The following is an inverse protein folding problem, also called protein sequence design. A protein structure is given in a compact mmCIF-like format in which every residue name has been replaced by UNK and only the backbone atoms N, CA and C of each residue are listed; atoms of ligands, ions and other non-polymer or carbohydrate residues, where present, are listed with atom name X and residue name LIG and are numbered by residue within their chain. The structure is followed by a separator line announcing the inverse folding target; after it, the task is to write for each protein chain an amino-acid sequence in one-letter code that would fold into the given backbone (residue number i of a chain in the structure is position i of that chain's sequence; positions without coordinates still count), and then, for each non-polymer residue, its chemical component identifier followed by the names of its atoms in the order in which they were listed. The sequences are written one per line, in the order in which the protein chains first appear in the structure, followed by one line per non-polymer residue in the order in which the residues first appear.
data_IF_910205714375
#
_entry.id   IF_910205714375
#
_cell.length_a   1.000
_cell.length_b   1.000
_cell.length_c   1.000
_cell.angle_alpha   90.00
_cell.angle_beta   90.00
_cell.angle_gamma   90.00
#
_symmetry.space_group_name_H-M   'P 1'
#
loop_
_entity.id
_entity.type
_entity.pdbx_description
1 polymer ?
#
# COMPACT_ATOMS: atom_id res chain seq x y z
N UNK A 1 9.80 5.98 24.24
CA UNK A 1 10.59 6.55 23.40
C UNK A 1 9.83 7.71 22.41
N UNK A 2 8.44 7.66 21.88
CA UNK A 2 7.47 8.63 21.60
C UNK A 2 7.84 10.27 22.27
N UNK A 3 7.06 10.04 23.67
CA UNK A 3 7.68 11.24 24.36
C UNK A 3 9.09 12.15 24.53
N UNK A 4 9.96 11.28 24.21
CA UNK A 4 11.64 11.65 23.78
C UNK A 4 11.42 12.77 22.77
N UNK A 5 10.80 12.14 21.51
CA UNK A 5 11.11 13.02 20.62
C UNK A 5 10.24 14.34 20.56
N UNK A 6 9.04 14.15 21.11
CA UNK A 6 7.89 15.17 21.44
C UNK A 6 8.66 16.25 22.43
N UNK A 7 9.19 16.22 23.13
CA UNK A 7 10.34 17.04 23.76
C UNK A 7 11.73 17.47 23.47
N UNK A 8 12.44 16.75 22.67
CA UNK A 8 13.22 16.84 21.70
C UNK A 8 13.42 16.68 20.09
N UNK A 9 12.75 17.80 19.48
CA UNK A 9 12.56 17.73 17.98
C UNK A 9 13.54 17.50 17.66
N UNK A 10 13.94 16.07 16.24
CA UNK A 10 15.03 16.18 15.63
C UNK A 10 14.37 16.32 14.53
N UNK A 11 15.66 17.12 13.53
CA UNK A 11 15.23 17.39 12.09
C UNK A 11 16.27 16.54 10.81
N UNK A 12 16.12 16.08 10.21
CA UNK A 12 16.24 15.04 8.73
C UNK A 12 16.16 16.06 7.47
N UNK A 13 17.69 16.72 6.89
CA UNK A 13 17.61 17.51 5.98
C UNK A 13 16.48 18.78 5.73
N UNK A 14 16.50 19.26 7.00
CA UNK A 14 15.93 20.36 7.76
C UNK A 14 14.27 20.03 7.46
N UNK A 15 13.91 19.05 7.70
CA UNK A 15 12.48 18.88 8.01
C UNK A 15 12.49 18.49 9.58
N UNK A 16 11.54 18.61 10.00
CA UNK A 16 11.74 18.09 11.72
C UNK A 16 10.62 16.77 11.56
N UNK A 17 11.12 15.81 12.22
CA UNK A 17 10.79 14.22 12.33
C UNK A 17 9.52 14.28 12.88
N UNK A 18 8.49 13.71 13.17
CA UNK A 18 7.09 13.43 13.35
C UNK A 18 7.78 12.48 14.15
N UNK A 19 7.16 11.93 15.26
CA UNK A 19 7.14 10.57 15.59
C UNK A 19 6.06 9.99 16.83
N UNK A 20 4.46 9.84 15.83
CA UNK A 20 3.98 8.95 16.34
C UNK A 20 3.61 7.62 17.11
N UNK A 21 2.93 7.34 17.93
CA UNK A 21 2.66 6.10 18.20
C UNK A 21 1.34 5.36 17.29
N UNK A 22 1.82 4.98 16.59
CA UNK A 22 0.82 4.10 15.98
C UNK A 22 -0.47 3.46 16.74
N UNK A 23 -1.86 3.52 16.36
CA UNK A 23 -2.22 3.00 16.99
C UNK A 23 -2.72 1.80 17.94
N UNK A 24 -3.11 1.17 18.83
CA UNK A 24 -2.57 -0.42 19.18
C UNK A 24 -3.41 -1.47 18.23
N UNK A 25 -3.06 -1.56 16.77
CA UNK A 25 -3.21 -2.21 15.87
C UNK A 25 -2.31 -3.81 15.78
N UNK A 26 -2.69 -4.65 16.46
CA UNK A 26 -2.32 -5.69 16.75
C UNK A 26 -1.88 -6.67 15.70
N UNK A 27 -2.16 -6.68 14.50
CA UNK A 27 -2.08 -7.53 13.72
C UNK A 27 -1.95 -6.74 11.85
N UNK A 28 -1.40 -8.02 11.38
CA UNK A 28 -1.49 -7.57 9.53
C UNK A 28 -2.75 -7.40 8.95
N UNK A 29 -3.64 -7.63 9.44
CA UNK A 29 -4.81 -7.03 8.95
C UNK A 29 -5.01 -5.29 9.04
N UNK A 30 -4.03 -4.84 9.95
CA UNK A 30 -3.91 -3.59 9.68
C UNK A 30 -2.74 -2.63 8.89
N UNK A 31 -2.81 -3.32 7.63
CA UNK A 31 -1.77 -2.39 6.76
C UNK A 31 -2.62 -1.08 5.80
N UNK A 32 -4.09 -1.89 4.94
CA UNK A 32 -4.77 -1.04 4.80
C UNK A 32 -5.11 0.43 5.84
N UNK A 33 -4.99 0.00 6.56
CA UNK A 33 -5.54 1.19 8.14
C UNK A 33 -4.68 1.96 8.33
N UNK A 34 -3.11 1.66 8.33
CA UNK A 34 -2.38 2.21 8.35
C UNK A 34 -1.98 3.19 7.05
N UNK A 35 -1.95 2.22 5.88
CA UNK A 35 -1.98 3.16 4.82
C UNK A 35 -2.84 3.96 5.28
N UNK A 36 -4.27 4.08 4.83
CA UNK A 36 -5.07 4.93 4.92
C UNK A 36 -5.42 5.94 5.98
N UNK A 37 -4.93 5.73 7.01
CA UNK A 37 -4.41 6.66 8.27
C UNK A 37 -3.20 7.70 7.41
N UNK A 38 -2.07 7.09 7.16
CA UNK A 38 -1.26 8.12 5.92
C UNK A 38 -1.66 8.92 4.61
N UNK A 39 -3.00 8.44 4.10
CA UNK A 39 -3.45 8.84 3.15
C UNK A 39 -4.22 10.44 3.87
N UNK A 40 -5.46 9.69 5.17
CA UNK A 40 -6.38 11.06 5.86
C UNK A 40 -5.66 12.04 6.02
N UNK A 41 -3.92 11.59 6.75
CA UNK A 41 -3.24 12.56 7.35
C UNK A 41 -2.43 13.88 5.79
N UNK A 42 -2.33 13.24 4.91
CA UNK A 42 -2.08 14.19 3.80
C UNK A 42 -3.05 15.12 3.11
N UNK A 43 -3.96 14.17 2.69
CA UNK A 43 -5.02 14.54 2.59
C UNK A 43 -6.91 14.55 3.68
N UNK A 44 -6.90 15.80 4.27
CA UNK A 44 -7.98 15.27 5.58
C UNK A 44 -9.62 15.05 4.63
N UNK A 45 -9.84 15.32 3.40
CA UNK A 45 -11.04 15.23 2.66
C UNK A 45 -11.00 13.69 1.62
N UNK A 46 -10.40 13.51 1.94
CA UNK A 46 -10.13 11.99 1.44
C UNK A 46 -11.08 10.55 1.61
N UNK A 47 -12.35 10.44 1.25
CA UNK A 47 -13.44 9.40 1.63
C UNK A 47 -12.51 7.82 1.38
N UNK A 48 -12.91 8.07 2.68
CA UNK A 48 -11.46 6.55 3.21
C UNK A 48 -12.58 5.10 3.60
N UNK A 49 -14.20 5.41 3.11
CA UNK A 49 -14.82 4.27 2.70
C UNK A 49 -14.83 3.62 1.57
N UNK A 50 -14.76 4.38 0.34
CA UNK A 50 -14.35 4.47 -1.17
C UNK A 50 -12.94 3.82 -1.76
N UNK A 51 -11.73 4.47 -1.17
CA UNK A 51 -10.77 4.27 -1.24
C UNK A 51 -9.84 2.26 -1.44
N UNK A 52 -10.38 1.88 -0.39
CA UNK A 52 -10.27 0.44 -0.42
C UNK A 52 -10.44 -0.12 -1.88
N UNK A 53 -11.30 0.24 -2.29
CA UNK A 53 -11.85 -0.64 -3.97
C UNK A 53 -11.15 -0.12 -5.50
N UNK A 54 -10.32 0.81 -4.58
CA UNK A 54 -8.70 1.16 -5.45
C UNK A 54 -7.59 0.82 -5.06
N UNK A 55 -7.64 -0.10 -4.25
CA UNK A 55 -5.98 -0.39 -3.99
C UNK A 55 -5.64 -1.90 -4.80
N UNK A 56 -5.05 -1.69 -5.01
CA UNK A 56 -4.21 -3.39 -5.49
C UNK A 56 -3.04 -3.83 -4.56
N UNK A 57 -3.13 -4.96 -4.50
CA UNK A 57 -1.75 -5.77 -3.53
C UNK A 57 -0.70 -6.21 -4.34
N UNK A 58 0.71 -5.83 -4.80
CA UNK A 58 1.25 -6.68 -4.65
C UNK A 58 2.14 -7.17 -3.69
N UNK A 59 2.24 -8.50 -3.80
CA UNK A 59 3.46 -9.31 -2.79
C UNK A 59 4.32 -10.16 -3.80
N UNK A 60 5.15 -10.42 -3.09
CA UNK A 60 6.39 -11.56 -3.67
C UNK A 60 7.24 -10.50 -3.83
N UNK A 61 7.39 -9.38 -3.47
CA UNK A 61 8.63 -8.25 -4.17
C UNK A 61 9.71 -9.14 -3.83
N UNK A 62 11.07 -8.64 -4.64
CA UNK A 62 12.31 -9.42 -4.33
C UNK A 62 12.57 -8.57 -2.80
N UNK A 63 13.96 -9.13 -1.92
CA UNK A 63 14.59 -8.67 -0.51
C UNK A 63 15.28 -7.14 -1.23
N UNK A 64 16.06 -7.40 -2.42
CA UNK A 64 16.65 -6.53 -2.76
C UNK A 64 16.83 -6.75 -4.64
N UNK A 65 17.60 -5.41 -4.92
CA UNK A 65 17.42 -6.11 -6.49
C UNK A 65 16.74 -5.13 -7.19
N UNK A 66 15.61 -4.33 -6.83
CA UNK A 66 14.47 -4.03 -7.27
C UNK A 66 14.99 -2.12 -7.19
N UNK A 67 14.31 -1.64 -7.68
CA UNK A 67 14.05 0.18 -7.35
C UNK A 67 12.61 -0.14 -6.88
N UNK A 68 11.95 0.76 -5.83
CA UNK A 68 10.70 1.06 -5.33
C UNK A 68 9.73 1.45 -6.62
N UNK A 69 10.32 2.45 -7.07
CA UNK A 69 9.84 3.02 -8.62
C UNK A 69 8.74 2.01 -9.33
N UNK A 70 10.29 1.15 -9.25
CA UNK A 70 9.21 -0.38 -10.42
C UNK A 70 8.55 -0.86 -10.03
N UNK A 71 7.85 -1.11 -8.50
CA UNK A 71 6.52 -1.06 -8.48
C UNK A 71 5.78 -0.48 -8.66
N UNK A 72 5.87 0.72 -8.46
CA UNK A 72 4.83 2.17 -9.25
C UNK A 72 4.43 1.62 -10.83
N UNK A 73 5.60 1.91 -10.81
CA UNK A 73 5.73 1.76 -12.91
C UNK A 73 4.61 0.38 -13.18
N UNK A 74 4.52 -0.66 -12.32
CA UNK A 74 3.30 -1.79 -12.68
C UNK A 74 2.26 -1.20 -12.53
N UNK A 75 1.82 -0.25 -12.20
CA UNK A 75 0.37 0.07 -11.66
C UNK A 75 0.36 1.36 -12.90
N UNK A 76 1.01 2.03 -13.10
CA UNK A 76 0.87 3.44 -14.05
C UNK A 76 0.79 2.75 -15.44
N UNK A 77 0.93 1.32 -15.30
CA UNK A 77 0.33 0.63 -17.12
C UNK A 77 -1.24 0.86 -16.99
N UNK A 78 -2.10 0.71 -16.18
CA UNK A 78 -3.04 0.70 -15.67
C UNK A 78 -3.99 2.29 -15.22
N UNK A 79 -3.28 2.76 -14.40
CA UNK A 79 -3.52 4.34 -14.24
C UNK A 79 -3.15 5.17 -13.47
N UNK A 80 -3.92 6.44 -12.92
CA UNK A 80 -2.47 7.04 -12.09
C UNK A 80 -2.25 6.18 -10.65
N UNK A 81 -0.88 6.54 -10.41
CA UNK A 81 -0.98 5.78 -8.62
C UNK A 81 -1.03 6.58 -7.81
N UNK A 82 -2.07 6.94 -7.20
CA UNK A 82 -2.14 8.49 -6.03
C UNK A 82 -1.46 8.13 -5.36
N UNK A 83 -1.64 7.35 -4.61
CA UNK A 83 -0.64 6.81 -3.48
C UNK A 83 -0.48 5.46 -3.71
N UNK A 84 1.09 4.99 -3.00
CA UNK A 84 1.27 4.17 -2.56
C UNK A 84 2.44 3.73 -1.29
N UNK A 85 2.87 2.37 -0.63
CA UNK A 85 3.61 2.34 0.03
C UNK A 85 4.01 0.99 0.22
N UNK A 86 5.24 0.48 0.22
CA UNK A 86 6.14 -0.32 -0.04
C UNK A 86 6.47 -0.96 1.57
N UNK A 87 6.19 -2.52 1.87
CA UNK A 87 6.64 -2.81 3.09
C UNK A 87 7.43 -3.99 2.66
N UNK A 88 8.92 -3.62 2.69
CA UNK A 88 10.12 -4.42 2.19
C UNK A 88 9.92 -5.75 3.40
N UNK A 89 9.95 -5.39 5.24
CA UNK A 89 10.00 -6.44 5.30
C UNK A 89 8.71 -7.44 5.23
N UNK A 90 7.87 -7.04 4.82
CA UNK A 90 6.47 -8.26 4.08
C UNK A 90 7.08 -8.61 2.20
N UNK A 91 7.39 -8.43 1.77
CA UNK A 91 8.02 -8.30 0.62
C UNK A 91 6.66 -7.99 -0.41
N UNK A 92 5.93 -6.79 0.15
CA UNK A 92 4.84 -6.31 -0.52
C UNK A 92 4.44 -4.85 -0.85
N UNK A 93 3.71 -4.69 -1.93
CA UNK A 93 2.99 -2.91 -2.10
C UNK A 93 1.76 -3.00 -2.06
N UNK A 94 1.52 -2.08 -1.02
CA UNK A 94 -0.26 -1.39 -1.82
C UNK A 94 -0.36 -0.34 -2.61
N UNK A 95 -0.99 -0.41 -3.98
CA UNK A 95 -0.97 0.75 -4.88
C UNK A 95 -2.13 1.35 -5.07
N UNK A 96 -2.78 2.51 -4.47
CA UNK A 96 -3.82 3.16 -4.76
C UNK A 96 -4.17 3.29 -6.26
N UNK A 97 -4.63 3.35 -6.77
CA UNK A 97 -5.15 3.83 -8.39
C UNK A 97 -6.19 4.83 -8.71
N UNK A 98 -6.31 5.69 -9.37
CA UNK A 98 -7.15 6.40 -9.65
C UNK A 98 -8.83 6.34 -9.79
N UNK A 99 -9.12 4.93 -9.88
CA UNK A 99 -10.45 4.40 -10.03
C UNK A 99 -10.11 3.08 -9.59
N UNK A 100 -11.86 2.99 -9.45
CA UNK A 100 -11.48 0.83 -9.34
C UNK A 100 -11.56 -0.14 -10.22
N UNK A 101 -11.84 0.51 -11.90
CA UNK A 101 -12.19 0.07 -13.08
C UNK A 101 -10.33 -0.12 -13.22
N UNK A 102 -9.32 1.05 -13.21
CA UNK A 102 -7.87 0.85 -13.05
C UNK A 102 -7.38 -0.54 -11.81
N UNK A 103 -7.80 -0.35 -10.88
CA UNK A 103 -7.83 -1.38 -9.98
C UNK A 103 -7.75 -2.89 -10.72
N UNK A 104 -9.01 -3.20 -10.75
CA UNK A 104 -9.90 -4.28 -11.48
C UNK A 104 -9.24 -4.88 -13.01
N UNK A 105 -8.75 -3.91 -13.62
CA UNK A 105 -7.81 -3.93 -15.06
C UNK A 105 -6.35 -4.76 -14.59
N UNK A 106 -5.98 -3.80 -13.74
CA UNK A 106 -4.36 -4.46 -13.21
C UNK A 106 -4.47 -5.93 -12.81
N UNK A 107 -5.40 -5.69 -11.63
CA UNK A 107 -5.82 -7.61 -11.35
C UNK A 107 -6.09 -8.31 -12.61
N UNK A 108 -7.06 -8.02 -13.23
CA UNK A 108 -7.03 -9.38 -14.31
C UNK A 108 -6.05 -9.60 -15.31
N UNK A 109 -5.27 -8.33 -15.61
CA UNK A 109 -3.90 -8.74 -16.35
C UNK A 109 -3.01 -9.27 -15.94
N UNK A 110 -2.46 -8.86 -14.45
CA UNK A 110 -1.57 -10.13 -13.98
C UNK A 110 -2.07 -11.40 -13.73
N UNK A 111 -2.99 -11.44 -13.34
CA UNK A 111 -3.57 -13.19 -13.16
C UNK A 111 -3.65 -14.02 -14.34
N UNK A 112 -3.74 -12.97 -15.92
CA UNK A 112 -3.39 -13.94 -17.20
C UNK A 112 -1.75 -13.68 -17.55
N UNK A 113 -0.93 -12.69 -17.21
CA UNK A 113 0.18 -12.36 -17.42
C UNK A 113 1.16 -12.15 -16.75
N UNK A 114 1.61 -12.90 -15.97
CA UNK A 114 2.48 -12.70 -14.47
C UNK A 114 3.64 -11.90 -14.71
N UNK A 115 4.02 -10.83 -13.59
CA UNK A 115 4.96 -10.02 -13.96
C UNK A 115 6.18 -10.35 -13.13
N UNK A 116 7.30 -10.53 -13.59
CA UNK A 116 9.30 -11.14 -12.79
C UNK A 116 9.75 -10.01 -12.28
N UNK A 117 10.23 -10.06 -11.59
CA UNK A 117 10.71 -8.65 -10.87
C UNK A 117 11.80 -9.62 -10.44
N UNK A 118 12.85 -9.46 -10.99
CA UNK A 118 14.22 -10.44 -11.09
C UNK A 118 13.60 -11.58 -11.32
N UNK A 119 13.86 -12.49 -10.02
CA UNK A 119 13.64 -14.31 -10.04
C UNK A 119 12.30 -14.06 -9.19
N UNK A 120 11.95 -13.44 -8.81
CA UNK A 120 10.55 -13.23 -8.17
C UNK A 120 9.31 -12.89 -9.38
N UNK A 121 8.29 -14.04 -9.11
CA UNK A 121 6.87 -13.16 -9.82
C UNK A 121 5.95 -12.74 -8.50
N UNK A 122 5.66 -11.66 -9.54
CA UNK A 122 4.65 -10.83 -8.32
C UNK A 122 3.35 -11.90 -8.27
N UNK A 123 3.01 -11.45 -6.79
CA UNK A 123 1.42 -11.85 -6.99
C UNK A 123 1.21 -10.49 -6.98
N UNK A 124 -0.59 -10.66 -7.24
CA UNK A 124 -1.89 -9.83 -6.94
C UNK A 124 -2.83 -9.92 -6.80
N UNK A 125 -3.18 -9.28 -5.86
CA UNK A 125 -4.51 -9.34 -5.54
C UNK A 125 -5.57 -7.71 -5.32
N UNK A 126 -6.71 -8.08 -5.05
CA UNK A 126 -7.90 -6.74 -4.65
C UNK A 126 -7.88 -6.84 -2.90
N UNK A 127 -8.03 -5.24 -2.54
CA UNK A 127 -8.32 -5.30 -1.43
C UNK A 127 -9.84 -6.24 -1.06
N UNK A 128 -9.77 -7.25 0.02
CA UNK A 128 -11.11 -7.46 0.19
C UNK A 128 -12.23 -6.81 0.20
N UNK A 129 -13.16 -7.12 -0.31
CA UNK A 129 -14.55 -6.01 -0.26
C UNK A 129 -15.25 -6.94 1.22
N UNK A 130 -15.98 -6.49 2.36
CA UNK A 130 -16.36 -6.94 3.29
C UNK A 130 -17.56 -8.21 2.63
N UNK A 131 -17.68 -8.25 1.41
CA UNK A 131 -19.07 -9.12 0.89
C UNK A 131 -18.55 -10.79 0.66
N UNK A 132 -17.44 -10.74 1.05
CA UNK A 132 -16.49 -11.91 0.66
C UNK A 132 -16.15 -13.06 1.82
N UNK A 133 -17.12 -13.04 3.28
CA UNK A 133 -17.13 -13.67 4.15
C UNK A 133 -18.48 -15.02 4.40
N UNK A 134 -19.14 -14.62 3.31
CA UNK A 134 -19.81 -15.60 3.50
C UNK A 134 -20.21 -16.37 1.98
N UNK A 135 -19.16 -17.21 1.80
CA UNK A 135 -19.37 -18.77 0.84
C UNK A 135 -17.99 -19.63 1.34
N UNK A 136 -18.28 -20.04 2.63
CA UNK A 136 -17.80 -21.48 2.62
C UNK A 136 -18.59 -22.64 3.76
N UNK A 137 -19.77 -22.93 3.87
CA UNK A 137 -20.34 -23.36 5.07
C UNK A 137 -19.94 -25.11 4.07
#
# INVERSE_FOLDING_TARGET
MVKFYTCFPMTLDGHQLSIDMAPQQKTVADEESIFIALIKESDPKVNTETIHSQFVHLGNLPDDGYRELEAVCVGLRFGKVVNYVVLKNKNKAILQLDSIKAAQSMYSFLQQYPYNMGEHTLTCALSPSSDSAEVRA
#
